data_IF_655103837963
#
_entry.id   IF_655103837963
#
_cell.length_a   1.000
_cell.length_b   1.000
_cell.length_c   1.000
_cell.angle_alpha   90.00
_cell.angle_beta   90.00
_cell.angle_gamma   90.00
#
_symmetry.space_group_name_H-M   'P 1'
#
loop_
_entity.id
_entity.type
_entity.pdbx_description
1 polymer ?
#
# COMPACT_ATOMS: atom_id res chain seq x y z
N UNK A 1 15.99 21.22 14.06
CA UNK A 1 14.40 20.30 14.93
C UNK A 1 14.88 20.44 15.84
N UNK A 2 14.19 20.71 17.17
CA UNK A 2 14.05 20.46 18.44
C UNK A 2 13.80 19.12 18.06
N UNK A 3 14.31 18.68 19.64
CA UNK A 3 14.12 16.76 20.06
C UNK A 3 12.79 16.13 19.90
N UNK A 4 12.03 17.46 20.74
CA UNK A 4 10.46 17.26 20.56
C UNK A 4 9.76 17.22 19.53
N UNK A 5 9.95 18.21 18.34
CA UNK A 5 9.18 17.83 17.11
C UNK A 5 9.45 16.38 16.40
N UNK A 6 11.53 15.91 16.70
CA UNK A 6 11.63 14.52 16.09
C UNK A 6 10.32 13.40 16.76
N UNK A 7 10.10 13.86 18.34
CA UNK A 7 9.36 12.59 19.11
C UNK A 7 8.31 12.82 18.21
N UNK A 8 7.61 14.00 17.92
CA UNK A 8 6.07 14.10 17.33
C UNK A 8 6.24 13.24 16.16
N UNK A 9 6.62 13.69 15.09
CA UNK A 9 7.38 13.12 14.06
C UNK A 9 7.01 11.47 14.02
N UNK A 10 8.51 10.82 14.82
CA UNK A 10 7.90 9.55 15.33
C UNK A 10 6.56 8.91 15.23
N UNK A 11 5.83 9.44 16.07
CA UNK A 11 4.67 9.09 16.90
C UNK A 11 3.47 9.22 15.62
N UNK A 12 3.53 10.29 14.90
CA UNK A 12 2.23 10.54 13.83
C UNK A 12 2.73 9.02 12.85
N UNK A 13 3.96 9.09 12.69
CA UNK A 13 3.96 7.82 11.23
C UNK A 13 4.06 6.46 11.93
N UNK A 14 4.63 6.05 13.14
CA UNK A 14 4.22 5.15 13.96
C UNK A 14 2.78 4.65 13.90
N UNK A 15 1.86 5.39 14.12
CA UNK A 15 0.17 5.49 13.89
C UNK A 15 -0.33 5.13 12.73
N UNK A 16 0.19 6.01 11.44
CA UNK A 16 0.09 5.74 10.60
C UNK A 16 0.56 3.97 10.06
N UNK A 17 1.63 3.25 10.74
CA UNK A 17 1.76 2.26 10.39
C UNK A 17 1.26 1.25 11.01
N UNK A 18 0.32 1.50 12.29
CA UNK A 18 -0.69 0.60 12.98
C UNK A 18 -1.33 -0.69 11.97
N UNK A 19 -2.36 0.24 11.23
CA UNK A 19 -3.29 -0.93 10.78
C UNK A 19 -2.35 -2.14 9.67
N UNK A 20 -0.77 -1.74 8.96
CA UNK A 20 -0.20 -2.57 8.73
C UNK A 20 0.42 -3.52 9.45
N UNK A 21 1.25 -2.93 10.82
CA UNK A 21 1.45 -3.93 11.97
C UNK A 21 0.45 -4.70 12.45
N UNK A 22 -0.93 -4.53 12.43
CA UNK A 22 -2.15 -5.56 13.13
C UNK A 22 -2.14 -6.34 12.03
N UNK A 23 -2.27 -5.95 10.41
CA UNK A 23 -2.34 -6.89 9.35
C UNK A 23 -1.06 -7.98 9.41
N UNK A 24 0.16 -7.83 9.90
CA UNK A 24 0.70 -8.49 9.62
C UNK A 24 1.08 -9.59 11.13
N UNK A 25 0.28 -8.97 12.12
CA UNK A 25 0.07 -9.64 13.53
C UNK A 25 -1.31 -10.92 12.98
N UNK A 26 -1.73 -10.50 12.06
CA UNK A 26 -3.28 -11.20 12.09
C UNK A 26 -2.94 -12.27 11.11
N UNK A 27 -1.86 -12.06 9.89
CA UNK A 27 -1.42 -12.88 9.28
C UNK A 27 -0.45 -14.22 10.11
N UNK A 28 -1.35 -15.05 10.39
CA UNK A 28 -0.49 -16.05 10.31
C UNK A 28 0.27 -16.82 8.73
N UNK A 29 1.49 -16.73 9.11
CA UNK A 29 2.54 -16.91 7.61
C UNK A 29 1.99 -18.44 7.39
N UNK A 30 1.54 -18.11 6.26
CA UNK A 30 1.72 -19.16 4.73
C UNK A 30 2.40 -18.29 4.17
N UNK A 31 3.53 -18.51 4.07
CA UNK A 31 4.88 -18.97 3.25
C UNK A 31 4.15 -20.15 2.20
N UNK A 32 3.24 -19.49 1.32
CA UNK A 32 2.55 -19.50 0.15
C UNK A 32 3.79 -20.38 -1.00
N UNK A 33 3.77 -21.66 -1.04
CA UNK A 33 4.76 -21.72 -2.00
C UNK A 33 3.99 -21.35 -3.32
N UNK A 34 5.11 -20.64 -4.29
CA UNK A 34 4.43 -20.40 -5.67
C UNK A 34 3.05 -21.12 -6.44
N UNK A 35 1.88 -20.82 -5.97
CA UNK A 35 0.57 -21.53 -6.90
C UNK A 35 -0.05 -20.60 -7.12
N UNK A 36 -0.40 -21.13 -8.27
CA UNK A 36 -1.44 -20.17 -9.12
C UNK A 36 -2.50 -20.28 -7.70
N UNK A 37 -3.56 -19.43 -7.29
CA UNK A 37 -4.57 -18.71 -7.38
C UNK A 37 -5.58 -19.29 -7.53
N UNK A 38 -6.72 -20.20 -7.03
CA UNK A 38 -8.10 -20.55 -7.98
C UNK A 38 -9.06 -19.10 -7.53
N UNK A 39 -10.29 -18.32 -8.73
CA UNK A 39 -10.39 -17.68 -8.31
C UNK A 39 -11.53 -16.91 -6.86
N UNK A 40 -11.84 -18.28 -6.32
CA UNK A 40 -12.22 -17.80 -5.22
C UNK A 40 -11.38 -17.48 -3.94
N UNK A 41 -10.13 -17.97 -3.93
CA UNK A 41 -8.76 -17.56 -2.98
C UNK A 41 -8.65 -16.39 -4.09
N UNK A 42 -8.73 -15.68 -4.81
CA UNK A 42 -8.27 -13.99 -5.53
C UNK A 42 -9.32 -13.04 -5.14
N UNK A 43 -11.10 -14.03 -4.83
CA UNK A 43 -11.86 -13.12 -4.02
C UNK A 43 -11.58 -12.77 -2.64
N UNK A 44 -11.54 -13.65 -1.77
CA UNK A 44 -10.64 -13.74 -0.71
C UNK A 44 -9.73 -12.58 -0.39
N UNK A 45 -8.53 -12.59 -1.11
CA UNK A 45 -7.61 -12.03 -0.85
C UNK A 45 -8.35 -10.37 -1.15
N UNK A 46 -8.58 -10.81 -2.36
CA UNK A 46 -9.20 -9.05 -2.72
C UNK A 46 -10.47 -8.44 -1.96
N UNK A 47 -11.29 -9.29 -0.90
CA UNK A 47 -11.89 -8.72 -0.16
C UNK A 47 -11.56 -8.32 1.12
N UNK A 48 -10.18 -8.64 1.49
CA UNK A 48 -9.43 -8.46 2.66
C UNK A 48 -8.54 -6.99 1.99
N UNK A 49 -8.11 -6.86 1.01
CA UNK A 49 -7.24 -5.52 0.50
C UNK A 49 -8.39 -4.71 0.30
N UNK A 50 -9.38 -4.47 0.03
CA UNK A 50 -10.99 -3.74 -0.22
C UNK A 50 -11.73 -3.49 1.57
N UNK A 51 -11.23 -4.06 2.41
CA UNK A 51 -11.62 -4.05 3.33
C UNK A 51 -10.40 -3.15 4.44
N UNK A 52 -9.02 -3.27 4.05
CA UNK A 52 -8.38 -2.35 4.51
C UNK A 52 -7.83 -0.75 4.16
N UNK A 53 -8.43 -1.55 2.44
CA UNK A 53 -7.66 0.06 2.27
C UNK A 53 -8.23 1.26 2.84
N UNK A 54 -9.65 1.46 2.61
CA UNK A 54 -10.04 2.58 3.44
C UNK A 54 -9.02 3.15 4.66
N UNK A 55 -9.06 2.26 5.11
CA UNK A 55 -7.72 2.69 6.87
C UNK A 55 -6.91 3.19 6.33
N UNK A 56 -6.07 2.72 5.24
CA UNK A 56 -4.68 3.06 5.23
C UNK A 56 -5.17 4.27 4.32
N UNK A 57 -5.85 4.32 3.38
CA UNK A 57 -6.12 5.40 2.67
C UNK A 57 -6.52 6.72 3.62
N UNK A 58 -7.31 6.81 4.62
CA UNK A 58 -7.34 7.32 6.04
C UNK A 58 -6.25 7.82 6.22
N UNK A 59 -5.05 7.43 6.30
CA UNK A 59 -4.15 7.92 7.39
C UNK A 59 -2.90 8.69 5.86
N UNK A 60 -2.91 8.27 4.83
CA UNK A 60 -2.74 9.22 3.87
C UNK A 60 -3.33 10.95 3.57
N UNK A 61 -2.30 11.70 3.59
CA UNK A 61 -2.50 12.98 3.07
C UNK A 61 -3.55 13.48 1.71
N UNK A 62 -2.17 12.84 0.71
CA UNK A 62 -2.23 12.77 -0.66
C UNK A 62 -2.39 11.42 -1.62
N UNK A 63 -3.70 10.57 -1.03
CA UNK A 63 -3.71 9.59 -1.42
C UNK A 63 -5.36 9.67 -1.78
N UNK A 64 -6.22 9.60 -3.11
CA UNK A 64 -7.66 8.67 -2.24
C UNK A 64 -7.44 7.78 -3.75
N UNK A 65 -8.91 7.01 -3.86
CA UNK A 65 -9.58 6.51 -4.73
C UNK A 65 -9.73 6.78 -5.85
N UNK A 66 -9.71 6.30 -6.85
CA UNK A 66 -9.66 7.12 -8.20
C UNK A 66 -11.02 6.54 -9.04
N UNK A 67 -11.82 6.39 -9.53
CA UNK A 67 -12.37 6.00 -10.62
C UNK A 67 -11.90 5.36 -11.34
N UNK A 68 -11.94 4.44 -11.15
CA UNK A 68 -12.05 2.84 -12.11
C UNK A 68 -13.07 2.78 -12.86
N UNK A 69 -12.40 2.50 -14.33
CA UNK A 69 -13.90 2.23 -15.08
C UNK A 69 -14.26 0.72 -15.21
N UNK A 70 -14.21 -0.03 -14.08
CA UNK A 70 -14.25 -1.21 -14.01
C UNK A 70 -13.81 -2.19 -15.33
N UNK A 71 -12.65 -2.12 -15.93
CA UNK A 71 -12.28 -2.83 -16.92
C UNK A 71 -11.80 -3.90 -16.52
N UNK A 72 -10.83 -4.08 -15.38
CA UNK A 72 -10.24 -5.60 -15.17
C UNK A 72 -10.93 -5.68 -13.56
N UNK A 73 -11.05 -6.83 -13.71
CA UNK A 73 -11.28 -7.32 -12.13
C UNK A 73 -9.91 -7.52 -10.61
N UNK A 74 -10.13 -7.42 -10.14
CA UNK A 74 -8.81 -7.35 -9.22
C UNK A 74 -8.45 -6.26 -9.13
N UNK A 75 -8.53 -5.08 -9.67
CA UNK A 75 -7.54 -4.00 -10.11
C UNK A 75 -8.57 -2.33 -9.57
N UNK A 76 -7.56 -1.91 -8.83
CA UNK A 76 -7.97 -0.37 -7.74
C UNK A 76 -7.13 0.45 -8.41
N UNK A 77 -7.73 1.91 -8.86
CA UNK A 77 -7.00 2.76 -9.17
C UNK A 77 -6.66 3.89 -8.05
N UNK A 78 -5.75 4.61 -7.85
CA UNK A 78 -5.82 5.57 -6.61
C UNK A 78 -4.70 6.66 -7.42
N UNK A 79 -5.62 8.04 -6.76
CA UNK A 79 -4.82 9.31 -7.55
C UNK A 79 -3.08 9.73 -5.78
N UNK A 80 -2.37 10.04 -6.64
CA UNK A 80 -1.78 10.47 -5.96
C UNK A 80 -1.23 12.38 -6.14
N UNK A 81 -1.95 13.11 -5.24
CA UNK A 81 -2.71 14.49 -5.80
C UNK A 81 -1.17 15.08 -5.40
N UNK A 82 0.33 14.94 -4.42
CA UNK A 82 1.05 15.09 -4.34
C UNK A 82 2.32 15.41 -4.98
N UNK A 83 1.88 14.31 -6.05
CA UNK A 83 2.71 13.88 -7.03
C UNK A 83 2.53 14.10 -8.27
N UNK A 84 1.10 14.09 -8.32
CA UNK A 84 0.36 14.44 -9.40
C UNK A 84 0.25 13.04 -10.63
N UNK A 85 0.17 11.57 -9.72
CA UNK A 85 0.25 10.05 -10.34
C UNK A 85 -0.28 9.51 -10.39
N UNK A 86 -0.94 8.64 -10.96
CA UNK A 86 -1.67 7.39 -11.23
C UNK A 86 -0.99 6.57 -10.47
N UNK A 87 -1.74 6.04 -9.46
CA UNK A 87 -1.29 4.30 -8.70
C UNK A 87 -2.35 3.09 -9.44
N UNK A 88 -2.21 2.13 -10.02
CA UNK A 88 -2.84 1.01 -9.96
C UNK A 88 -2.23 -0.21 -9.28
N UNK A 89 -2.82 -0.55 -8.87
CA UNK A 89 -2.85 -1.85 -7.58
C UNK A 89 -3.60 -3.25 -8.10
N UNK A 90 -3.35 -4.08 -8.51
CA UNK A 90 -3.80 -5.50 -8.92
C UNK A 90 -3.55 -6.78 -8.14
N UNK A 91 -4.56 -7.58 -8.14
CA UNK A 91 -4.07 -8.83 -7.42
C UNK A 91 -3.46 -9.94 -8.76
N UNK A 92 -2.49 -10.36 -8.61
CA UNK A 92 -1.61 -11.24 -9.63
C UNK A 92 -2.45 -12.93 -9.30
N UNK A 93 -1.67 -13.73 -10.17
CA UNK A 93 -2.60 -14.84 -9.76
C UNK A 93 -1.69 -15.73 -8.45
N UNK A 94 -0.42 -15.19 -8.18
CA UNK A 94 0.43 -16.20 -7.51
C UNK A 94 -0.01 -15.08 -5.81
N UNK A 95 -0.94 -14.59 -5.42
CA UNK A 95 -0.99 -14.59 -3.72
C UNK A 95 -0.32 -13.94 -3.48
N UNK A 96 -0.33 -12.07 -4.90
CA UNK A 96 0.79 -11.02 -4.43
C UNK A 96 -0.37 -9.73 -5.29
N UNK A 97 0.43 -8.86 -4.98
CA UNK A 97 -0.13 -7.60 -5.24
C UNK A 97 0.67 -6.84 -6.00
N UNK A 98 0.54 -6.29 -7.38
CA UNK A 98 1.47 -5.04 -7.92
C UNK A 98 0.90 -3.93 -7.90
N UNK A 99 2.01 -3.55 -7.70
CA UNK A 99 1.91 -1.19 -7.77
C UNK A 99 2.41 -1.25 -9.06
N UNK A 100 1.82 -0.45 -9.74
CA UNK A 100 2.03 0.42 -10.59
C UNK A 100 1.97 2.13 -10.57
N UNK A 101 3.28 3.05 -11.28
CA UNK A 101 2.98 4.14 -11.25
C UNK A 101 3.31 4.87 -12.38
N UNK A 102 2.21 5.41 -13.43
CA UNK A 102 1.62 5.46 -14.68
C UNK A 102 2.73 6.77 -15.07
N UNK A 103 3.11 8.04 -14.52
CA UNK A 103 3.24 9.12 -14.78
C UNK A 103 4.99 9.57 -14.62
N UNK A 104 5.35 8.93 -14.89
CA UNK A 104 7.20 8.72 -14.87
C UNK A 104 7.72 7.66 -16.00
N UNK A 105 7.04 7.36 -16.75
CA UNK A 105 6.97 5.67 -17.22
C UNK A 105 8.23 4.82 -16.05
N UNK A 106 7.90 4.77 -15.24
CA UNK A 106 8.71 3.98 -14.08
C UNK A 106 7.50 2.66 -13.55
N UNK A 107 7.44 2.05 -14.59
CA UNK A 107 7.18 1.05 -14.10
C UNK A 107 7.89 0.20 -12.69
N UNK A 108 7.66 0.62 -11.51
CA UNK A 108 8.22 -0.51 -10.35
C UNK A 108 7.44 -1.46 -10.81
N UNK A 109 8.01 -2.36 -12.12
CA UNK A 109 7.52 -4.38 -11.92
C UNK A 109 8.11 -4.61 -10.59
N UNK A 110 8.45 -4.18 -9.37
CA UNK A 110 8.37 -4.98 -8.24
C UNK A 110 6.93 -5.49 -8.09
N UNK A 111 6.91 -6.72 -9.45
CA UNK A 111 6.63 -8.18 -8.32
C UNK A 111 6.10 -8.37 -7.11
N UNK A 112 5.21 -8.90 -6.91
CA UNK A 112 4.73 -9.45 -6.08
C UNK A 112 4.92 -9.58 -4.73
N UNK A 113 4.17 -8.40 -4.09
CA UNK A 113 3.82 -7.65 -3.04
C UNK A 113 2.67 -8.39 -2.03
N UNK A 114 3.16 -8.86 -1.00
CA UNK A 114 2.22 -9.28 -0.22
C UNK A 114 1.58 -7.86 0.82
N UNK A 115 0.73 -7.99 1.03
CA UNK A 115 -0.48 -7.37 1.32
C UNK A 115 0.41 -6.31 2.44
N UNK A 116 0.84 -6.39 3.52
CA UNK A 116 1.37 -6.09 4.50
C UNK A 116 2.49 -5.15 4.02
N UNK A 117 3.19 -5.28 2.64
CA UNK A 117 4.38 -4.63 1.66
C UNK A 117 3.74 -3.83 1.07
N UNK A 118 3.07 -4.65 0.22
CA UNK A 118 2.15 -2.98 -0.69
C UNK A 118 1.50 -1.98 0.44
N UNK A 119 0.76 -2.46 1.55
CA UNK A 119 0.37 -1.10 2.07
C UNK A 119 1.57 -0.04 2.95
N UNK A 120 3.24 -0.54 3.22
CA UNK A 120 4.19 -0.24 3.44
C UNK A 120 4.39 0.68 2.83
N UNK A 121 4.33 0.08 1.22
CA UNK A 121 5.07 1.22 -0.48
C UNK A 121 4.20 2.06 -0.46
N UNK A 122 2.49 2.03 -0.07
CA UNK A 122 1.59 2.89 -0.42
C UNK A 122 1.83 3.98 0.71
N UNK A 123 1.80 3.80 1.79
CA UNK A 123 1.96 5.09 3.19
C UNK A 123 3.55 5.52 2.73
N UNK A 124 4.89 4.97 2.18
CA UNK A 124 5.82 5.75 1.91
C UNK A 124 5.41 6.46 0.76
N UNK A 125 4.65 6.32 -0.12
CA UNK A 125 4.43 7.57 -1.40
C UNK A 125 3.99 8.66 -0.69
N UNK A 126 3.34 8.65 0.97
CA UNK A 126 2.86 10.16 1.73
C UNK A 126 3.82 10.94 2.43
N UNK A 127 5.44 10.69 2.42
CA UNK A 127 5.95 11.12 2.77
C UNK A 127 6.97 11.50 2.05
N UNK A 128 7.45 12.95 2.28
CA UNK A 128 8.79 13.48 2.04
C UNK A 128 9.65 12.68 1.77
N UNK A 129 10.72 13.15 1.15
CA UNK A 129 12.12 12.58 1.92
C UNK A 129 12.56 13.15 2.74
N UNK A 130 12.37 14.26 3.26
CA UNK A 130 12.67 14.67 4.08
C UNK A 130 11.99 14.49 5.77
N UNK A 131 10.65 13.93 5.79
CA UNK A 131 9.85 13.26 6.61
C UNK A 131 10.49 12.05 6.91
N UNK A 132 10.95 11.20 5.77
CA UNK A 132 11.71 9.85 5.48
C UNK A 132 12.49 10.03 6.60
N UNK A 133 13.94 11.05 6.25
CA UNK A 133 15.18 11.53 6.71
C UNK A 133 14.95 11.29 8.30
N UNK A 134 14.24 12.38 8.89
CA UNK A 134 14.43 12.67 10.33
C UNK A 134 13.77 11.09 11.04
N UNK A 135 12.97 10.21 10.59
CA UNK A 135 12.98 8.81 10.87
C UNK A 135 14.01 7.80 11.47
N UNK A 136 15.20 8.30 10.37
CA UNK A 136 16.10 7.27 10.72
C UNK A 136 17.62 7.75 11.71
N UNK A 137 17.30 9.23 11.84
CA UNK A 137 17.84 9.41 12.92
C UNK A 137 17.42 9.55 14.56
#
# INVERSE_FOLDING_TARGET
>A
MKAGDVSRTKEAILSKLAPVLALKSAASRSTSNFQTLKTQEQQQVWAVFADVLPTILAQCSGLSTHPNNGKAPFCELLWDFQNGREICISLNKFDGFNLSIDAEKVQWMETQLPLDLLFLKLLALDYTPEEFRALAS
#
